data_IF_175762865691
#
_entry.id   IF_175762865691
#
_cell.length_a   1.000
_cell.length_b   1.000
_cell.length_c   1.000
_cell.angle_alpha   90.00
_cell.angle_beta   90.00
_cell.angle_gamma   90.00
#
_symmetry.space_group_name_H-M   'P 1'
#
loop_
_entity.id
_entity.type
_entity.pdbx_description
1 polymer ?
#
# COMPACT_ATOMS: atom_id res chain seq x y z
N UNK A 1 35.96 38.79 12.83
CA UNK A 1 36.85 37.58 11.97
C UNK A 1 37.78 37.06 13.39
N UNK A 2 37.99 35.45 13.08
CA UNK A 2 38.64 34.18 13.80
C UNK A 2 37.92 34.16 15.12
N UNK A 3 37.23 32.58 14.72
CA UNK A 3 37.67 31.85 16.25
C UNK A 3 37.50 30.56 15.72
N UNK A 4 38.07 29.96 14.85
CA UNK A 4 39.46 28.45 15.74
C UNK A 4 38.27 27.52 15.89
N UNK A 5 38.81 26.25 15.23
CA UNK A 5 39.14 25.09 15.72
C UNK A 5 37.69 23.80 15.94
N UNK A 6 38.08 23.16 15.25
CA UNK A 6 38.39 21.63 15.81
C UNK A 6 38.15 20.48 15.09
N UNK A 7 39.37 20.54 14.31
CA UNK A 7 39.70 18.49 13.75
C UNK A 7 39.91 17.53 14.67
N UNK A 8 39.14 16.61 14.57
CA UNK A 8 39.70 15.03 14.62
C UNK A 8 39.83 13.83 13.97
N UNK A 9 41.15 13.64 13.26
CA UNK A 9 41.22 12.83 12.50
C UNK A 9 41.78 11.28 13.62
N UNK A 10 40.92 10.26 13.48
CA UNK A 10 41.71 9.19 14.05
C UNK A 10 41.62 7.53 12.96
N UNK A 11 42.42 7.57 12.49
CA UNK A 11 43.26 6.34 11.81
C UNK A 11 42.82 4.70 11.22
N UNK A 12 42.99 4.74 9.93
CA UNK A 12 43.20 2.76 9.55
C UNK A 12 44.44 2.61 10.40
N UNK A 13 44.14 1.30 10.77
CA UNK A 13 45.31 -0.06 11.11
C UNK A 13 44.60 -1.14 10.09
N UNK A 14 45.93 -1.46 9.04
CA UNK A 14 46.29 -2.76 8.31
C UNK A 14 46.43 -3.74 9.60
N UNK A 15 46.95 -4.81 8.80
CA UNK A 15 47.53 -6.06 9.00
C UNK A 15 47.51 -7.39 9.85
N UNK A 16 46.91 -8.72 9.34
CA UNK A 16 48.27 -9.81 9.09
C UNK A 16 47.29 -10.75 8.41
N UNK A 17 48.31 -11.75 7.74
CA UNK A 17 47.67 -13.00 7.56
C UNK A 17 48.68 -13.63 7.89
N UNK A 18 47.92 -14.83 8.15
CA UNK A 18 48.53 -16.33 8.24
C UNK A 18 47.71 -17.16 8.11
N UNK A 19 47.58 -19.05 8.05
CA UNK A 19 47.76 -19.59 7.04
C UNK A 19 47.20 -21.00 6.68
N UNK A 20 47.79 -21.65 5.97
CA UNK A 20 46.50 -22.81 5.54
C UNK A 20 46.66 -23.92 6.53
N UNK A 21 45.21 -25.20 6.55
CA UNK A 21 44.91 -26.23 5.89
C UNK A 21 45.20 -26.97 6.75
N UNK A 22 44.44 -28.21 7.09
CA UNK A 22 44.41 -29.33 7.49
C UNK A 22 44.45 -29.88 8.69
N UNK A 23 43.35 -31.13 8.76
CA UNK A 23 43.72 -32.41 9.62
C UNK A 23 43.65 -32.04 11.08
N UNK A 24 42.17 -32.18 11.40
CA UNK A 24 42.29 -33.15 12.47
C UNK A 24 40.51 -33.47 12.51
N UNK A 25 41.24 -34.93 11.44
CA UNK A 25 39.94 -35.94 11.42
C UNK A 25 39.73 -36.22 12.92
N UNK A 26 38.65 -37.42 12.85
CA UNK A 26 38.58 -38.47 13.71
C UNK A 26 37.67 -37.63 15.33
N UNK A 27 36.61 -37.94 15.07
CA UNK A 27 35.71 -38.36 16.04
C UNK A 27 34.49 -39.08 16.13
N UNK A 28 34.31 -39.95 15.55
CA UNK A 28 33.54 -41.61 16.19
C UNK A 28 32.10 -41.54 15.61
N UNK A 29 31.72 -42.09 15.10
CA UNK A 29 30.76 -43.16 14.91
C UNK A 29 29.69 -43.84 14.29
N UNK A 30 30.08 -44.36 13.61
CA UNK A 30 28.85 -45.70 12.35
C UNK A 30 27.98 -46.09 13.33
N UNK A 31 26.71 -45.84 13.27
CA UNK A 31 25.66 -46.93 13.21
C UNK A 31 23.92 -46.75 12.15
N UNK A 32 24.08 -47.70 11.36
CA UNK A 32 22.58 -47.84 10.53
C UNK A 32 22.20 -48.66 11.11
N UNK A 33 20.39 -48.25 10.97
CA UNK A 33 19.75 -49.38 10.97
C UNK A 33 18.07 -48.36 10.35
N UNK A 34 17.96 -49.86 9.48
CA UNK A 34 16.92 -48.90 8.34
C UNK A 34 15.23 -49.45 9.03
N UNK A 35 14.26 -48.86 8.14
CA UNK A 35 12.78 -48.71 8.01
C UNK A 35 12.07 -48.41 9.16
N UNK A 36 10.67 -47.41 8.73
CA UNK A 36 9.58 -48.25 7.49
C UNK A 36 8.74 -46.80 6.61
N UNK A 37 8.45 -46.98 5.62
CA UNK A 37 7.79 -46.25 4.50
C UNK A 37 6.53 -45.81 4.92
N UNK A 38 5.96 -44.83 4.69
CA UNK A 38 4.31 -44.28 5.09
C UNK A 38 4.07 -43.29 3.80
N UNK A 39 3.14 -43.30 3.01
CA UNK A 39 2.52 -42.78 2.21
C UNK A 39 2.45 -41.15 2.24
N UNK A 40 2.44 -40.83 1.13
CA UNK A 40 2.41 -39.09 0.59
C UNK A 40 1.06 -38.42 1.22
N UNK A 41 1.43 -37.86 2.35
CA UNK A 41 -0.16 -37.06 2.83
C UNK A 41 0.47 -35.64 1.75
N UNK A 42 -1.06 -35.22 0.73
CA UNK A 42 -0.81 -33.63 0.32
C UNK A 42 -0.25 -32.81 1.23
N UNK A 43 0.54 -32.06 0.97
CA UNK A 43 0.68 -31.05 1.69
C UNK A 43 -0.36 -29.84 1.16
N UNK A 44 -1.33 -28.90 2.12
CA UNK A 44 -2.50 -28.18 1.28
C UNK A 44 -1.61 -27.13 0.79
N UNK A 45 -1.97 -26.81 -0.53
CA UNK A 45 -1.39 -25.92 -1.84
C UNK A 45 -2.03 -24.53 -1.14
N UNK A 46 -0.74 -23.72 -0.54
CA UNK A 46 -0.96 -22.27 -0.50
C UNK A 46 -1.40 -21.77 -2.19
N UNK A 47 -3.02 -21.04 -1.72
CA UNK A 47 -3.06 -20.33 -2.54
C UNK A 47 -2.52 -19.14 -2.88
N UNK A 48 -1.57 -19.15 -4.40
CA UNK A 48 -1.04 -17.24 -4.58
C UNK A 48 -2.07 -16.45 -4.51
N UNK A 49 -2.12 -15.70 -3.37
CA UNK A 49 -2.89 -14.59 -3.39
C UNK A 49 -2.52 -13.59 -4.62
N UNK A 50 -3.17 -13.01 -5.47
CA UNK A 50 -2.18 -12.33 -6.20
C UNK A 50 -2.33 -10.83 -5.71
N UNK A 51 -0.80 -10.50 -5.08
CA UNK A 51 -0.67 -8.76 -4.77
C UNK A 51 -0.75 -8.33 -6.15
N UNK A 52 -1.16 -8.07 -6.51
CA UNK A 52 -1.42 -7.21 -7.75
C UNK A 52 -0.89 -5.49 -7.25
N UNK A 53 0.60 -5.35 -7.02
CA UNK A 53 1.00 -4.53 -7.05
C UNK A 53 1.16 -3.58 -8.23
N UNK A 54 0.14 -3.41 -9.34
CA UNK A 54 0.48 -2.78 -10.59
C UNK A 54 0.18 -1.24 -9.83
N UNK A 55 1.67 -0.35 -9.91
CA UNK A 55 1.40 1.23 -10.11
C UNK A 55 0.66 1.53 -11.30
N UNK A 56 -0.64 0.72 -11.19
CA UNK A 56 -1.51 1.47 -12.18
C UNK A 56 -2.00 3.06 -11.56
N UNK A 57 -1.83 3.87 -12.29
CA UNK A 57 -1.79 5.15 -12.18
C UNK A 57 -3.59 5.18 -11.60
N UNK A 58 -4.01 5.24 -10.62
CA UNK A 58 -5.86 4.49 -10.58
C UNK A 58 -6.68 5.60 -10.48
N UNK A 59 -7.64 6.23 -11.36
CA UNK A 59 -8.23 7.51 -11.00
C UNK A 59 -9.48 7.72 -10.18
N UNK A 60 -8.88 7.05 -9.00
CA UNK A 60 -9.49 7.03 -8.08
C UNK A 60 -9.09 7.65 -6.67
N UNK A 61 -9.95 8.41 -6.05
CA UNK A 61 -9.71 8.94 -4.74
C UNK A 61 -10.54 8.30 -3.71
N UNK A 62 -9.73 8.05 -2.44
CA UNK A 62 -10.97 7.19 -1.65
C UNK A 62 -11.04 8.32 -0.33
N UNK A 63 -12.25 8.08 -0.18
CA UNK A 63 -11.97 9.19 0.88
C UNK A 63 -12.12 8.67 2.34
N UNK A 64 -11.83 9.41 3.20
CA UNK A 64 -11.07 8.68 4.38
C UNK A 64 -11.11 9.84 5.85
N UNK A 65 -10.29 9.93 6.50
CA UNK A 65 -9.94 10.94 7.65
C UNK A 65 -9.29 12.41 7.65
N UNK A 66 -8.88 12.35 6.34
CA UNK A 66 -8.16 13.38 6.30
C UNK A 66 -9.04 14.65 5.83
N UNK A 67 -8.55 16.04 6.07
CA UNK A 67 -9.13 17.30 5.67
C UNK A 67 -9.85 16.92 4.55
N UNK A 68 -11.25 17.62 4.01
CA UNK A 68 -11.74 17.80 2.90
C UNK A 68 -10.66 18.18 1.79
N UNK A 69 -9.36 19.46 1.92
CA UNK A 69 -8.96 20.26 1.46
C UNK A 69 -7.64 19.33 0.99
N UNK A 70 -7.40 17.97 1.28
CA UNK A 70 -6.74 17.33 1.10
C UNK A 70 -6.86 16.48 -0.40
N UNK A 71 -8.20 16.02 -0.24
CA UNK A 71 -9.20 15.41 -0.89
C UNK A 71 -9.42 16.47 -2.32
N UNK A 72 -10.06 17.37 -2.43
CA UNK A 72 -10.25 18.09 -3.22
C UNK A 72 -8.58 18.54 -4.02
N UNK A 73 -7.62 18.93 -3.15
CA UNK A 73 -5.87 18.87 -4.05
C UNK A 73 -5.76 17.92 -4.92
N UNK A 74 -5.57 16.77 -4.15
CA UNK A 74 -5.51 15.31 -5.05
C UNK A 74 -5.97 15.44 -5.97
N UNK A 75 -7.72 15.23 -5.53
CA UNK A 75 -8.21 15.42 -7.12
C UNK A 75 -8.21 16.26 -8.47
N UNK A 76 -7.65 17.85 -7.91
CA UNK A 76 -7.78 18.43 -8.65
C UNK A 76 -5.91 18.02 -9.62
N UNK A 77 -5.28 18.11 -9.02
CA UNK A 77 -3.53 17.45 -9.45
C UNK A 77 -3.85 16.35 -10.35
N UNK A 78 -4.66 15.69 -9.98
CA UNK A 78 -4.97 14.11 -10.96
C UNK A 78 -5.91 14.41 -12.34
N UNK A 79 -6.89 14.85 -12.29
CA UNK A 79 -7.62 15.57 -13.20
C UNK A 79 -6.86 16.82 -14.40
N UNK A 80 -5.60 17.68 -13.71
CA UNK A 80 -5.24 17.63 -14.57
C UNK A 80 -3.97 17.11 -15.26
N UNK A 81 -4.14 16.00 -15.24
CA UNK A 81 -3.91 14.88 -16.70
C UNK A 81 -4.77 13.82 -16.93
N UNK A 82 -6.11 13.31 -16.50
CA UNK A 82 -6.77 12.96 -16.65
C UNK A 82 -8.24 13.32 -16.81
N UNK A 83 -8.60 12.65 -17.73
CA UNK A 83 -9.93 13.45 -18.35
C UNK A 83 -11.12 12.90 -17.52
N UNK A 84 -10.99 11.87 -16.19
CA UNK A 84 -12.02 11.76 -15.78
C UNK A 84 -11.64 10.87 -14.05
N UNK A 85 -11.86 11.69 -12.80
CA UNK A 85 -11.47 10.49 -11.69
C UNK A 85 -13.05 10.06 -10.97
N UNK A 86 -12.76 9.21 -10.59
CA UNK A 86 -13.71 8.70 -9.21
C UNK A 86 -13.21 8.59 -8.06
N UNK A 87 -14.36 9.85 -7.18
CA UNK A 87 -14.30 9.79 -5.82
C UNK A 87 -15.37 8.37 -5.40
N UNK A 88 -14.29 7.46 -4.54
CA UNK A 88 -15.34 6.60 -3.89
C UNK A 88 -15.59 7.17 -2.18
N UNK A 89 -16.32 6.28 -1.73
CA UNK A 89 -16.35 6.41 0.28
C UNK A 89 -17.53 5.40 0.19
N UNK A 90 -17.12 5.18 1.57
CA UNK A 90 -18.43 4.30 2.26
C UNK A 90 -18.48 4.77 3.74
N UNK A 91 -20.18 4.30 4.46
CA UNK A 91 -20.62 4.64 5.46
C UNK A 91 -20.54 6.35 5.74
N UNK A 92 -20.00 6.60 7.05
CA UNK A 92 -20.11 7.92 7.33
C UNK A 92 -18.82 8.67 6.54
N UNK A 93 -18.07 8.29 5.42
CA UNK A 93 -17.39 9.17 4.64
C UNK A 93 -18.15 9.59 3.66
N UNK A 94 -19.13 9.39 2.93
CA UNK A 94 -20.07 9.58 1.86
C UNK A 94 -20.25 10.92 1.95
N UNK A 95 -21.37 11.68 3.18
CA UNK A 95 -21.49 12.93 3.14
C UNK A 95 -20.30 13.99 2.45
N UNK A 96 -18.71 13.59 3.25
CA UNK A 96 -17.63 14.13 2.87
C UNK A 96 -17.22 14.10 1.60
N UNK A 97 -17.50 12.89 1.04
CA UNK A 97 -17.30 12.75 -0.70
C UNK A 97 -18.39 13.77 -1.14
N UNK A 98 -19.25 13.75 -1.10
CA UNK A 98 -20.36 14.42 -1.77
C UNK A 98 -19.77 16.01 -1.46
N UNK A 99 -19.35 16.29 -0.30
CA UNK A 99 -18.69 17.85 0.07
C UNK A 99 -17.85 18.01 -0.99
N UNK A 100 -16.86 17.71 -1.14
CA UNK A 100 -15.54 17.42 -2.09
C UNK A 100 -15.88 17.35 -3.83
N UNK A 101 -16.54 16.48 -3.98
CA UNK A 101 -16.84 16.64 -5.05
C UNK A 101 -17.92 18.04 -5.79
N UNK A 102 -19.06 18.12 -4.98
CA UNK A 102 -19.32 19.33 -5.00
C UNK A 102 -18.60 21.20 -4.75
N UNK A 103 -17.50 20.70 -3.99
CA UNK A 103 -17.14 22.05 -3.72
C UNK A 103 -15.87 22.00 -5.16
N UNK A 104 -15.73 21.16 -5.47
CA UNK A 104 -14.63 20.73 -7.05
C UNK A 104 -15.34 21.75 -8.27
N UNK A 105 -16.44 21.07 -8.56
CA UNK A 105 -17.71 21.80 -9.06
C UNK A 105 -17.76 23.38 -9.30
N UNK A 106 -18.20 23.74 -7.90
CA UNK A 106 -18.11 25.08 -7.50
C UNK A 106 -17.05 26.13 -7.85
N UNK A 107 -16.15 25.54 -7.62
CA UNK A 107 -14.70 26.19 -7.71
C UNK A 107 -13.89 26.21 -9.16
N UNK A 108 -14.37 25.26 -9.48
CA UNK A 108 -13.44 24.74 -11.00
C UNK A 108 -14.88 25.28 -12.38
N UNK A 109 -15.93 26.09 -11.80
CA UNK A 109 -16.89 26.39 -12.83
C UNK A 109 -16.32 26.82 -14.40
N UNK A 110 -15.44 27.70 -14.12
CA UNK A 110 -14.64 28.27 -15.19
C UNK A 110 -13.92 27.48 -15.87
N UNK A 111 -13.64 26.25 -15.43
CA UNK A 111 -12.45 25.47 -16.42
C UNK A 111 -13.49 24.04 -17.48
N UNK A 112 -15.11 24.10 -16.88
CA UNK A 112 -15.93 22.93 -16.93
C UNK A 112 -15.67 21.43 -16.48
N UNK A 113 -14.96 21.40 -14.96
CA UNK A 113 -15.46 20.09 -14.28
C UNK A 113 -16.94 20.02 -13.49
N UNK A 114 -17.26 18.74 -14.22
CA UNK A 114 -18.63 17.97 -13.68
C UNK A 114 -18.73 17.16 -13.56
N UNK A 115 -19.87 17.03 -12.64
CA UNK A 115 -20.37 15.67 -11.84
C UNK A 115 -20.99 14.47 -13.14
N UNK A 116 -20.42 13.82 -13.78
CA UNK A 116 -20.76 12.78 -14.52
C UNK A 116 -21.45 11.63 -14.58
N UNK A 117 -21.12 11.13 -13.47
CA UNK A 117 -22.10 9.51 -12.95
C UNK A 117 -22.14 9.67 -11.25
N UNK A 118 -22.54 9.03 -10.65
CA UNK A 118 -22.99 9.08 -8.95
C UNK A 118 -23.66 7.16 -9.63
N UNK A 119 -23.15 7.00 -8.84
CA UNK A 119 -23.28 5.17 -8.70
C UNK A 119 -22.91 4.96 -6.65
N UNK A 120 -24.75 4.08 -6.41
CA UNK A 120 -24.57 4.09 -5.11
C UNK A 120 -25.22 2.53 -4.91
N UNK A 121 -24.26 1.71 -3.81
CA UNK A 121 -24.38 0.41 -3.72
C UNK A 121 -24.35 0.13 -2.29
N UNK A 122 -23.85 -1.41 -1.81
CA UNK A 122 -23.74 -1.60 -0.43
C UNK A 122 -23.11 -3.10 -0.27
N UNK A 123 -22.21 -3.13 0.70
CA UNK A 123 -21.60 -4.43 0.77
C UNK A 123 -20.87 -4.85 2.32
N UNK A 124 -21.43 -6.28 2.29
CA UNK A 124 -20.88 -6.75 3.57
C UNK A 124 -19.66 -6.60 4.49
N UNK A 125 -19.79 -6.55 5.34
CA UNK A 125 -18.45 -5.83 6.05
C UNK A 125 -18.66 -6.59 7.25
N UNK A 126 -17.32 -7.76 7.82
CA UNK A 126 -17.37 -8.28 8.71
C UNK A 126 -16.41 -7.07 9.81
N UNK A 127 -17.18 -6.32 11.05
CA UNK A 127 -16.65 -5.48 11.97
C UNK A 127 -15.70 -6.33 12.58
N UNK A 128 -15.26 -5.71 13.89
CA UNK A 128 -14.22 -6.00 14.55
C UNK A 128 -14.47 -6.66 15.54
N UNK A 129 -16.13 -6.96 16.19
CA UNK A 129 -16.68 -7.95 16.86
C UNK A 129 -17.10 -9.37 15.74
N UNK A 130 -16.56 -9.68 15.16
CA UNK A 130 -16.81 -10.46 13.89
C UNK A 130 -18.42 -10.47 13.12
N UNK A 131 -18.92 -9.90 13.75
CA UNK A 131 -20.80 -9.90 13.18
C UNK A 131 -20.42 -9.00 11.39
N UNK A 132 -21.06 -9.42 10.29
CA UNK A 132 -21.41 -8.45 9.32
C UNK A 132 -22.52 -7.33 9.56
N UNK A 133 -22.03 -6.97 8.45
CA UNK A 133 -22.81 -5.34 8.58
C UNK A 133 -23.15 -4.78 7.63
N UNK A 134 -24.26 -4.32 7.08
CA UNK A 134 -24.27 -3.84 5.37
C UNK A 134 -23.84 -2.34 5.35
N UNK A 135 -22.60 -2.10 4.75
CA UNK A 135 -22.36 -0.51 4.63
C UNK A 135 -22.81 0.12 3.05
N UNK A 136 -23.22 1.15 2.89
CA UNK A 136 -23.33 2.05 1.99
C UNK A 136 -22.06 1.85 1.56
N UNK A 137 -21.89 2.62 0.03
CA UNK A 137 -20.96 2.49 -0.64
C UNK A 137 -21.18 3.69 -1.84
N UNK A 138 -20.27 4.71 -2.27
CA UNK A 138 -20.69 5.51 -3.03
C UNK A 138 -19.32 5.72 -3.48
N UNK A 139 -20.05 5.88 -5.05
CA UNK A 139 -19.04 6.52 -6.18
C UNK A 139 -19.22 7.67 -7.09
N UNK A 140 -18.49 8.78 -7.20
CA UNK A 140 -18.86 9.98 -8.12
C UNK A 140 -17.63 10.09 -9.06
N UNK A 141 -18.20 10.29 -10.11
CA UNK A 141 -17.40 10.50 -11.39
C UNK A 141 -17.20 11.62 -11.66
N UNK A 142 -16.20 13.23 -11.99
CA UNK A 142 -15.47 14.34 -12.39
C UNK A 142 -14.92 14.00 -13.19
N UNK A 143 -15.49 14.60 -14.17
CA UNK A 143 -15.03 15.10 -15.77
C UNK A 143 -14.91 16.29 -16.15
N UNK A 144 -14.03 16.77 -17.04
CA UNK A 144 -14.17 17.76 -18.62
C UNK A 144 -15.22 17.71 -18.98
N UNK A 145 -16.50 18.71 -19.28
CA UNK A 145 -17.04 19.15 -20.13
C UNK A 145 -16.32 19.25 -21.55
#
# INVERSE_FOLDING_TARGET
MKLSGYNRNLKLSANKKSNDAEDILSEFGSRTNPEPVAEPTPEPVAEPTPKIETTEERNVIFIGTKPIMDYVSATLTQLSTRPTITIKARGKRITQAVDVSQMITKRMDAVGFVISDVRISSELLTSQDGKERKVSNMEIDISKE
#
